data_IF_859222106664
#
_entry.id   IF_859222106664
#
_cell.length_a   1.000
_cell.length_b   1.000
_cell.length_c   1.000
_cell.angle_alpha   90.00
_cell.angle_beta   90.00
_cell.angle_gamma   90.00
#
_symmetry.space_group_name_H-M   'P 1'
#
loop_
_entity.id
_entity.type
_entity.pdbx_description
1 polymer ?
#
# COMPACT_ATOMS: atom_id res chain seq x y z
N UNK A 1 23.25 -6.92 -0.68
CA UNK A 1 22.05 -7.76 -1.01
C UNK A 1 20.52 -7.43 -0.88
N UNK A 2 20.26 -6.80 -2.63
CA UNK A 2 18.97 -5.70 -2.01
C UNK A 2 18.03 -6.84 -1.64
N UNK A 3 17.13 -6.97 -0.66
CA UNK A 3 16.23 -7.68 0.11
C UNK A 3 14.86 -7.46 -0.71
N UNK A 4 14.49 -8.23 -1.83
CA UNK A 4 12.98 -7.78 -2.09
C UNK A 4 12.41 -7.62 -1.28
N UNK A 5 11.36 -7.08 -1.87
CA UNK A 5 10.34 -6.90 -0.20
C UNK A 5 8.80 -6.88 -1.40
N UNK A 6 8.03 -7.46 -0.83
CA UNK A 6 6.76 -8.18 -0.91
C UNK A 6 5.38 -6.56 -0.59
N UNK A 7 5.30 -6.13 -2.29
CA UNK A 7 4.18 -4.95 -2.31
C UNK A 7 2.82 -5.30 -1.48
N UNK A 8 2.15 -4.20 -0.47
CA UNK A 8 0.70 -4.42 -0.33
C UNK A 8 -0.27 -4.29 -0.76
N UNK A 9 -0.44 -3.63 -2.16
CA UNK A 9 -1.22 -4.00 -2.89
C UNK A 9 -1.71 -5.48 -3.55
N UNK A 10 -0.63 -5.61 -4.44
CA UNK A 10 0.13 -6.50 -5.09
C UNK A 10 0.44 -7.93 -4.74
N UNK A 11 1.31 -7.98 -3.85
CA UNK A 11 1.52 -8.77 -3.54
C UNK A 11 3.02 -9.52 -4.48
N UNK A 12 3.38 -8.41 -5.13
CA UNK A 12 4.64 -8.77 -6.17
C UNK A 12 6.27 -8.29 -5.47
N UNK A 13 6.88 -9.29 -5.46
CA UNK A 13 8.58 -8.83 -5.54
C UNK A 13 8.73 -7.39 -5.81
N UNK A 14 9.31 -6.32 -5.28
CA UNK A 14 9.63 -5.79 -5.62
C UNK A 14 11.36 -4.56 -4.77
N UNK A 15 12.53 -4.30 -5.48
CA UNK A 15 13.56 -3.73 -4.75
C UNK A 15 13.50 -2.27 -4.30
N UNK A 16 12.30 -1.83 -4.71
CA UNK A 16 12.27 -0.77 -3.63
C UNK A 16 10.49 -0.04 -4.28
N UNK A 17 10.35 0.88 -3.88
CA UNK A 17 9.10 1.54 -3.63
C UNK A 17 8.57 2.48 -2.80
N UNK A 18 7.35 3.22 -2.32
CA UNK A 18 6.88 4.12 -1.02
C UNK A 18 7.00 3.54 0.11
N UNK A 19 7.68 3.37 1.21
CA UNK A 19 7.07 3.28 2.24
C UNK A 19 6.53 3.87 3.24
N UNK A 20 5.55 3.45 3.68
CA UNK A 20 4.53 3.97 4.62
C UNK A 20 4.09 3.21 5.93
N UNK A 21 4.48 3.24 6.97
CA UNK A 21 3.97 2.61 8.02
C UNK A 21 4.23 1.61 8.27
N UNK A 22 5.29 1.08 7.79
CA UNK A 22 6.10 -0.17 7.92
C UNK A 22 5.17 -1.15 6.13
N UNK A 23 4.60 -0.67 5.53
CA UNK A 23 3.81 -1.14 4.28
C UNK A 23 4.78 -0.47 2.95
N UNK A 24 4.92 -1.52 2.10
CA UNK A 24 5.52 -1.27 1.03
C UNK A 24 4.59 -1.11 -0.50
N UNK A 25 4.54 0.20 -1.16
CA UNK A 25 4.00 0.10 -2.50
C UNK A 25 5.31 0.22 -3.37
N UNK A 26 4.53 -1.05 -4.50
CA UNK A 26 5.72 -0.67 -5.73
C UNK A 26 5.77 0.31 -6.53
N UNK A 27 6.41 0.83 -7.40
CA UNK A 27 6.25 1.61 -8.20
C UNK A 27 4.96 1.89 -9.04
N UNK A 28 5.04 0.86 -9.59
CA UNK A 28 3.31 0.44 -10.53
C UNK A 28 2.03 0.69 -9.59
N UNK A 29 2.11 0.27 -8.45
CA UNK A 29 1.04 0.66 -7.55
C UNK A 29 0.83 2.02 -7.48
N UNK A 30 1.79 2.27 -7.19
CA UNK A 30 2.00 4.21 -6.83
C UNK A 30 1.50 4.73 -8.09
N UNK A 31 2.20 4.69 -9.21
CA UNK A 31 1.43 4.71 -10.16
C UNK A 31 0.54 5.08 -10.68
N UNK A 32 -0.38 4.08 -10.11
CA UNK A 32 -1.67 3.69 -11.05
C UNK A 32 -2.36 4.47 -9.64
N UNK A 33 -1.93 4.54 -8.55
CA UNK A 33 -2.94 5.34 -7.22
C UNK A 33 -2.65 6.58 -7.48
N UNK A 34 -1.65 7.22 -8.27
CA UNK A 34 -1.83 8.49 -8.23
C UNK A 34 -2.38 9.04 -9.50
N UNK A 35 -2.96 8.17 -10.35
CA UNK A 35 -3.53 8.41 -11.15
C UNK A 35 -5.04 7.84 -11.53
N UNK A 36 -5.66 7.72 -10.11
CA UNK A 36 -6.39 6.62 -10.44
C UNK A 36 -7.79 7.92 -10.32
N UNK A 37 -8.79 8.04 -10.99
CA UNK A 37 -9.63 8.56 -10.90
C UNK A 37 -11.47 7.99 -10.35
N UNK A 38 -12.37 8.49 -10.12
CA UNK A 38 -13.69 8.22 -9.38
C UNK A 38 -14.40 7.30 -10.51
N UNK A 39 -13.90 7.28 -12.08
CA UNK A 39 -14.54 6.57 -13.08
C UNK A 39 -13.90 5.31 -13.19
N UNK A 40 -12.67 4.96 -12.71
CA UNK A 40 -12.02 3.61 -13.07
C UNK A 40 -13.13 2.74 -12.84
N UNK A 41 -12.90 1.70 -13.27
CA UNK A 41 -13.93 0.43 -12.55
C UNK A 41 -13.19 -0.09 -11.07
N UNK A 42 -11.89 -0.20 -10.92
CA UNK A 42 -11.10 -0.60 -9.90
C UNK A 42 -10.93 0.66 -9.07
N UNK A 43 -11.75 1.48 -8.51
CA UNK A 43 -12.06 2.76 -7.78
C UNK A 43 -11.93 2.23 -6.40
N UNK A 44 -13.09 1.87 -6.47
CA UNK A 44 -13.52 0.89 -5.03
C UNK A 44 -12.60 0.20 -4.66
N UNK A 45 -11.84 -0.73 -5.32
CA UNK A 45 -10.94 -2.01 -4.84
C UNK A 45 -9.89 -1.32 -3.93
N UNK A 46 -9.06 -0.24 -4.90
CA UNK A 46 -8.31 0.97 -4.44
C UNK A 46 -8.71 1.38 -3.33
N UNK A 47 -9.77 1.98 -3.09
CA UNK A 47 -10.42 2.24 -2.06
C UNK A 47 -10.54 1.57 -0.74
N UNK A 48 -10.77 0.62 -0.86
CA UNK A 48 -11.12 -0.60 -0.18
C UNK A 48 -9.89 -1.06 0.34
N UNK A 49 -8.85 -1.15 0.00
CA UNK A 49 -6.92 -1.14 0.15
C UNK A 49 -6.40 -0.62 1.40
N UNK A 50 -6.67 1.12 0.20
CA UNK A 50 -6.38 2.20 1.15
C UNK A 50 -6.75 2.24 2.25
N UNK A 51 -8.32 2.23 2.59
CA UNK A 51 -8.65 1.91 3.68
C UNK A 51 -8.23 0.53 4.52
N UNK A 52 -8.05 -0.47 4.46
CA UNK A 52 -7.61 -1.02 5.13
C UNK A 52 -5.87 -0.89 5.23
N UNK A 53 -5.41 -0.30 4.96
CA UNK A 53 -4.16 0.18 5.46
C UNK A 53 -4.24 0.98 6.72
N UNK A 54 -4.96 1.73 5.92
CA UNK A 54 -5.40 2.82 7.24
C UNK A 54 -5.67 2.85 8.59
N UNK A 55 -6.87 1.49 8.27
CA UNK A 55 -7.23 0.61 9.45
C UNK A 55 -6.19 0.28 9.98
N UNK A 56 -4.61 -0.37 9.83
CA UNK A 56 -3.91 -0.76 10.23
C UNK A 56 -2.87 0.67 11.23
N UNK A 57 -2.41 0.97 10.27
CA UNK A 57 -1.87 2.42 11.34
C UNK A 57 -2.53 2.89 12.33
N UNK A 58 -3.48 2.91 12.23
CA UNK A 58 -4.50 3.25 13.14
C UNK A 58 -4.76 2.47 14.36
N UNK A 59 -4.23 1.43 14.29
CA UNK A 59 -4.39 0.39 15.52
C UNK A 59 -3.03 0.09 15.94
N UNK A 60 -2.93 1.35 16.95
CA UNK A 60 -1.69 1.01 17.68
C UNK A 60 -1.09 -0.60 18.07
N UNK A 61 -0.50 -0.89 17.32
CA UNK A 61 0.28 -2.29 18.33
C UNK A 61 1.34 -2.22 19.45
N UNK A 62 1.27 -1.03 20.27
CA UNK A 62 1.73 -1.09 21.20
C UNK A 62 0.83 0.08 22.30
N UNK A 63 -0.34 -0.82 23.01
CA UNK A 63 -0.76 0.02 24.37
C UNK A 63 0.34 -0.47 25.26
N UNK A 64 0.95 1.03 25.67
CA UNK A 64 1.82 1.20 26.84
C UNK A 64 3.33 0.81 26.48
N UNK A 65 3.89 2.35 26.09
CA UNK A 65 4.79 2.91 27.52
C UNK A 65 4.19 2.87 28.82
#
# INVERSE_FOLDING_TARGET
MENKCSCSFCGNLTFGGLRIHGELICPACEGRLAQLQIEDEDYKDWLGHLRSMWLKWMKPEHPGF
#
